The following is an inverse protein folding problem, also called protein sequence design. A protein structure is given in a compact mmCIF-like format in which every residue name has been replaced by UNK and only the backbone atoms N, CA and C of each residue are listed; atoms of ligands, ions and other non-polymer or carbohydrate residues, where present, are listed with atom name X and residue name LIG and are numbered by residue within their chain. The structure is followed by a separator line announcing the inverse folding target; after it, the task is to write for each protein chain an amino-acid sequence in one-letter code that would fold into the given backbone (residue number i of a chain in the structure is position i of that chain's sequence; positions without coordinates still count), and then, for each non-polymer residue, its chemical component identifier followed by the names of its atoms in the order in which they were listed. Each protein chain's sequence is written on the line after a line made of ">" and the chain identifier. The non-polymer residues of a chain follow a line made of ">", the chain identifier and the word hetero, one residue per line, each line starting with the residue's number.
data_IF_829993707460
#
_entry.id   IF_829993707460
#
_cell.length_a   1.000
_cell.length_b   1.000
_cell.length_c   1.000
_cell.angle_alpha   90.00
_cell.angle_beta   90.00
_cell.angle_gamma   90.00
#
_symmetry.space_group_name_H-M   'P 1'
#
loop_
_entity.id
_entity.type
_entity.pdbx_description
1 polymer ?
#
# COMPACT_ATOMS: atom_id res chain seq x y z
N UNK A 1 16.03 17.93 -1.82
CA UNK A 1 16.36 17.66 -0.48
C UNK A 1 16.38 15.94 -0.88
N UNK A 2 17.15 14.69 0.32
CA UNK A 2 16.66 13.40 0.52
C UNK A 2 15.87 12.78 -0.33
N UNK A 3 14.63 13.47 0.46
CA UNK A 3 13.11 13.13 -0.17
C UNK A 3 13.00 13.18 -0.85
N UNK A 4 13.33 14.12 -1.64
CA UNK A 4 13.12 14.29 -3.54
C UNK A 4 13.76 13.46 -4.35
N UNK A 5 15.16 12.82 -3.52
CA UNK A 5 15.88 12.01 -4.50
C UNK A 5 15.16 10.57 -3.73
N UNK A 6 14.29 10.24 -3.12
CA UNK A 6 14.35 9.26 -3.15
C UNK A 6 12.68 8.90 -3.41
N UNK A 7 12.33 10.32 -3.83
CA UNK A 7 10.78 10.18 -4.94
C UNK A 7 10.91 9.78 -5.44
N UNK A 8 12.31 10.59 -6.72
CA UNK A 8 13.04 10.18 -7.98
C UNK A 8 13.17 9.19 -8.20
N UNK A 9 14.14 8.25 -7.03
CA UNK A 9 14.03 6.94 -7.52
C UNK A 9 13.06 6.12 -8.12
N UNK A 10 12.01 5.96 -6.79
CA UNK A 10 10.61 5.35 -6.76
C UNK A 10 10.29 5.50 -7.87
N UNK A 11 10.24 6.63 -8.64
CA UNK A 11 9.67 6.89 -9.92
C UNK A 11 10.24 6.42 -11.13
N UNK A 12 11.22 6.08 -11.15
CA UNK A 12 12.35 5.59 -11.71
C UNK A 12 12.32 4.09 -11.80
N UNK A 13 12.29 3.14 -10.71
CA UNK A 13 12.47 2.09 -10.82
C UNK A 13 10.70 1.64 -10.94
N UNK A 14 10.31 2.40 -10.33
CA UNK A 14 8.26 1.84 -10.65
C UNK A 14 7.58 2.04 -11.69
N UNK A 15 8.00 3.16 -12.23
CA UNK A 15 6.92 4.07 -13.44
C UNK A 15 6.27 5.05 -13.28
N UNK A 16 5.74 5.04 -11.30
CA UNK A 16 5.04 5.48 -10.63
C UNK A 16 5.30 6.91 -10.82
N UNK A 17 3.98 7.66 -11.50
CA UNK A 17 4.11 9.55 -11.93
C UNK A 17 2.88 10.26 -11.31
N UNK A 18 1.98 9.74 -10.17
CA UNK A 18 1.52 10.40 -9.39
C UNK A 18 2.04 10.55 -8.13
N UNK A 19 0.82 11.81 -7.64
CA UNK A 19 1.70 12.14 -6.04
C UNK A 19 2.50 11.34 -5.28
N UNK A 20 3.18 11.84 -4.68
CA UNK A 20 4.01 11.05 -3.48
C UNK A 20 3.78 12.15 -2.42
N UNK A 21 3.15 12.40 -1.26
CA UNK A 21 2.96 12.57 0.03
C UNK A 21 4.25 12.13 0.84
N UNK A 22 5.19 13.05 1.37
CA UNK A 22 5.98 13.07 2.73
C UNK A 22 4.98 13.04 4.27
N UNK A 23 4.93 11.61 4.51
CA UNK A 23 4.41 11.86 6.19
C UNK A 23 5.54 11.30 7.08
N UNK A 24 6.15 11.76 6.95
CA UNK A 24 7.46 11.30 8.36
C UNK A 24 6.92 11.20 9.64
N UNK A 25 5.80 11.84 9.87
CA UNK A 25 5.22 12.16 11.20
C UNK A 25 4.20 10.77 11.54
N UNK A 26 3.57 10.03 10.35
CA UNK A 26 2.66 9.54 10.55
C UNK A 26 1.08 9.77 10.70
N UNK A 27 0.97 11.19 10.24
CA UNK A 27 0.07 11.82 10.38
C UNK A 27 -0.94 11.21 9.59
N UNK A 28 -1.06 11.37 8.21
CA UNK A 28 -2.01 10.01 7.85
C UNK A 28 -2.92 9.16 8.00
N UNK A 29 -1.32 8.56 8.55
CA UNK A 29 -1.96 6.89 9.23
C UNK A 29 -2.87 7.37 10.57
N UNK A 30 -2.59 8.23 11.49
CA UNK A 30 -3.59 8.38 12.77
C UNK A 30 -4.69 8.94 11.93
N UNK A 31 -4.96 9.99 11.28
CA UNK A 31 -6.04 10.52 10.19
C UNK A 31 -7.09 9.69 10.08
N UNK A 32 -6.45 8.75 9.15
CA UNK A 32 -7.30 7.62 8.40
C UNK A 32 -7.89 6.68 9.88
N UNK A 33 -6.93 6.27 10.75
CA UNK A 33 -7.64 5.59 11.99
C UNK A 33 -8.66 5.77 12.49
N UNK A 34 -8.71 7.56 12.79
CA UNK A 34 -9.55 8.31 13.91
C UNK A 34 -10.66 8.58 12.80
N UNK A 35 -10.51 8.00 11.79
CA UNK A 35 -12.21 8.32 10.42
C UNK A 35 -12.53 7.27 10.22
N UNK A 36 -12.03 5.99 10.86
CA UNK A 36 -12.42 4.18 11.13
C UNK A 36 -12.02 4.24 9.47
N UNK A 37 -11.54 4.26 8.78
CA UNK A 37 -11.48 4.30 7.12
C UNK A 37 -10.12 3.65 6.82
N UNK A 38 -9.13 3.10 7.77
CA UNK A 38 -8.27 2.13 7.92
C UNK A 38 -7.03 2.34 8.81
N UNK A 39 -6.68 1.58 9.57
CA UNK A 39 -6.07 1.20 10.36
C UNK A 39 -4.14 0.65 9.47
N UNK A 40 -3.59 1.58 9.41
CA UNK A 40 -2.23 1.30 8.99
C UNK A 40 -1.43 0.62 10.30
N UNK A 41 -1.04 -0.28 10.34
CA UNK A 41 0.23 -0.65 11.02
C UNK A 41 1.48 0.25 10.61
N UNK A 42 2.29 0.44 11.92
CA UNK A 42 3.30 1.47 12.44
C UNK A 42 4.66 0.17 12.80
N UNK A 43 5.46 0.29 12.11
CA UNK A 43 6.49 -0.99 12.81
C UNK A 43 8.08 0.03 13.25
N UNK A 44 8.66 -0.03 14.17
CA UNK A 44 9.78 0.72 14.35
C UNK A 44 10.75 0.08 13.24
N UNK A 45 11.55 1.22 12.85
CA UNK A 45 12.86 0.90 12.16
C UNK A 45 13.59 2.05 12.34
N UNK A 46 15.14 1.91 12.30
CA UNK A 46 16.37 2.47 12.39
C UNK A 46 16.41 3.59 11.77
N UNK A 47 16.10 4.84 11.80
CA UNK A 47 16.44 5.86 10.66
C UNK A 47 14.89 6.72 10.51
N UNK A 48 13.62 5.75 11.39
CA UNK A 48 12.79 6.59 11.35
C UNK A 48 11.88 6.69 12.38
N UNK A 49 12.15 7.83 13.18
CA UNK A 49 11.77 8.34 14.13
C UNK A 49 10.37 8.31 14.75
N UNK A 50 9.65 8.21 14.32
CA UNK A 50 8.11 7.91 14.39
C UNK A 50 7.66 6.75 13.59
N UNK A 51 8.53 5.89 13.83
CA UNK A 51 8.40 4.63 12.42
C UNK A 51 7.91 4.67 11.38
N UNK A 52 7.73 3.34 10.98
CA UNK A 52 7.81 3.46 9.42
C UNK A 52 6.50 2.58 8.98
N UNK A 53 5.25 3.82 8.29
CA UNK A 53 3.91 2.77 7.67
C UNK A 53 4.24 1.55 6.89
N UNK A 54 3.29 0.43 7.10
CA UNK A 54 3.78 -0.75 6.52
C UNK A 54 2.57 -0.41 5.13
N UNK A 55 2.79 -1.36 4.22
CA UNK A 55 1.80 -1.38 3.26
C UNK A 55 0.22 -1.70 3.29
N UNK A 56 -0.37 -0.40 2.65
CA UNK A 56 -1.64 -0.58 2.88
C UNK A 56 -2.04 0.09 1.84
N UNK A 57 -3.86 0.16 1.52
CA UNK A 57 -4.36 0.04 0.43
C UNK A 57 -5.47 1.07 0.84
N UNK A 58 -6.36 2.00 0.00
CA UNK A 58 -7.28 2.61 -0.04
C UNK A 58 -7.96 3.14 -1.28
N UNK A 59 -9.01 3.11 -1.25
CA UNK A 59 -9.71 3.42 -2.07
C UNK A 59 -11.69 4.22 -1.63
N UNK A 60 -11.50 4.93 -1.52
CA UNK A 60 -12.88 6.09 -1.58
C UNK A 60 -13.08 7.29 -2.59
N UNK A 61 -14.46 6.86 -2.66
CA UNK A 61 -15.28 7.56 -3.48
C UNK A 61 -14.77 9.34 -3.25
N UNK A 62 -15.19 10.35 -4.19
CA UNK A 62 -15.06 11.68 -3.53
C UNK A 62 -16.02 12.63 -2.84
N UNK A 63 -17.11 11.47 -2.23
CA UNK A 63 -18.23 11.63 -1.14
C UNK A 63 -17.81 10.83 0.00
N UNK A 64 -16.74 10.57 0.27
CA UNK A 64 -15.94 9.66 1.32
C UNK A 64 -16.33 8.44 1.99
N UNK A 65 -17.17 7.79 0.76
CA UNK A 65 -17.30 6.38 1.05
C UNK A 65 -16.27 5.62 0.69
N UNK A 66 -15.59 4.84 1.57
CA UNK A 66 -15.10 3.41 1.36
C UNK A 66 -15.21 2.64 0.81
N UNK A 67 -14.85 2.29 -0.45
CA UNK A 67 -14.76 1.30 -1.58
C UNK A 67 -14.27 -0.01 -0.90
N UNK A 68 -12.61 0.04 -0.67
CA UNK A 68 -11.71 -0.90 -0.19
C UNK A 68 -10.39 -0.47 0.69
N UNK A 69 -10.60 -1.25 1.54
CA UNK A 69 -9.74 -0.72 2.75
C UNK A 69 -8.92 -2.06 2.94
N UNK A 70 -7.40 -2.38 3.04
CA UNK A 70 -6.43 -3.37 3.43
C UNK A 70 -5.71 -2.80 4.05
N UNK A 71 -5.13 -3.28 5.10
CA UNK A 71 -3.97 -2.70 5.59
C UNK A 71 -3.28 -4.18 6.01
N UNK A 72 -2.17 -4.44 6.09
CA UNK A 72 -1.13 -5.90 6.58
C UNK A 72 -1.46 -5.60 7.60
N UNK A 73 -1.38 -7.04 8.12
CA UNK A 73 -1.47 -7.07 10.09
C UNK A 73 -0.12 -7.38 9.93
N UNK A 74 0.91 -7.09 10.62
CA UNK A 74 2.47 -7.76 10.21
C UNK A 74 2.46 -8.76 11.69
N UNK A 75 3.20 -9.79 11.20
CA UNK A 75 2.88 -11.27 11.86
C UNK A 75 4.58 -11.94 10.83
N UNK A 76 5.15 -12.89 12.12
CA UNK A 76 6.43 -13.68 11.64
C UNK A 76 6.09 -14.36 10.27
N UNK A 77 4.57 -14.99 9.96
CA UNK A 77 4.05 -15.53 8.91
C UNK A 77 4.52 -14.68 7.22
N UNK A 78 3.97 -13.18 7.63
CA UNK A 78 3.91 -12.77 6.39
C UNK A 78 5.49 -11.64 6.27
N UNK A 79 6.89 -12.14 6.75
CA UNK A 79 7.84 -11.27 7.42
C UNK A 79 7.81 -9.98 7.24
N UNK A 80 6.94 -9.59 8.71
CA UNK A 80 6.85 -8.61 9.76
C UNK A 80 5.98 -7.41 8.32
N UNK A 81 5.44 -7.92 7.44
CA UNK A 81 5.35 -7.35 6.73
C UNK A 81 5.12 -7.05 5.28
N UNK A 82 6.89 -8.27 4.98
CA UNK A 82 6.88 -7.90 3.71
C UNK A 82 6.64 -8.69 2.54
N UNK A 83 5.34 -9.36 2.93
CA UNK A 83 5.31 -10.53 1.61
C UNK A 83 3.28 -10.21 1.98
N UNK A 84 2.45 -11.20 1.18
CA UNK A 84 0.74 -11.34 1.21
C UNK A 84 0.41 -9.48 0.77
N UNK A 85 0.62 -9.22 -0.04
CA UNK A 85 0.00 -7.74 -0.83
C UNK A 85 -0.81 -7.99 -1.44
N UNK A 86 -2.25 -7.65 -1.83
CA UNK A 86 -3.30 -7.95 -2.61
C UNK A 86 -3.01 -7.81 -3.68
N UNK A 87 -3.70 -8.19 -5.14
CA UNK A 87 -2.98 -8.29 -6.30
C UNK A 87 -4.21 -6.97 -7.04
N UNK A 88 -3.27 -6.18 -7.47
CA UNK A 88 -4.10 -4.90 -7.73
C UNK A 88 -4.93 -4.61 -8.57
N UNK A 89 -4.78 -5.93 -9.61
CA UNK A 89 -5.89 -6.38 -10.50
C UNK A 89 -7.57 -6.67 -9.97
N UNK A 90 -6.87 -7.30 -8.98
CA UNK A 90 -8.07 -8.01 -8.36
C UNK A 90 -8.69 -6.54 -7.51
N UNK A 91 -8.13 -6.33 -7.12
CA UNK A 91 -8.35 -4.74 -6.17
C UNK A 91 -8.85 -3.94 -6.77
N UNK A 92 -8.49 -3.24 -7.93
CA UNK A 92 -9.13 -2.21 -8.89
C UNK A 92 -10.50 -3.36 -9.64
N UNK A 93 -10.56 -4.57 -9.95
CA UNK A 93 -11.89 -4.94 -10.41
C UNK A 93 -13.40 -5.24 -9.08
N UNK A 94 -12.93 -5.13 -7.84
CA UNK A 94 -13.55 -4.89 -6.80
C UNK A 94 -13.94 -4.00 -6.41
N UNK A 95 -13.19 -2.42 -6.64
CA UNK A 95 -13.68 -1.25 -6.60
C UNK A 95 -14.77 -0.75 -7.61
N UNK A 96 -14.73 -1.46 -8.61
CA UNK A 96 -15.35 -0.88 -9.83
C UNK A 96 -16.61 -1.91 -10.14
N UNK A 97 -16.74 -2.94 -9.02
CA UNK A 97 -18.00 -3.62 -9.00
C UNK A 97 -18.48 -3.08 -8.01
N UNK A 98 -18.10 -2.68 -6.87
CA UNK A 98 -18.91 -1.50 -5.70
C UNK A 98 -19.36 -0.03 -6.66
N UNK A 99 -18.39 0.39 -7.41
CA UNK A 99 -18.86 1.42 -8.17
C UNK A 99 -20.59 0.64 -8.56
N UNK A 100 -20.62 0.05 -9.33
CA UNK A 100 -21.63 -0.24 -10.20
C UNK A 100 -22.77 -1.24 -9.00
N UNK A 101 -22.83 -0.73 -7.77
CA UNK A 101 -23.63 -0.92 -6.82
C UNK A 101 -23.63 -3.14 -6.27
N UNK A 102 -22.68 -3.40 -7.46
CA UNK A 102 -22.30 -4.86 -7.08
C UNK A 102 -21.15 -5.50 -5.96
N UNK A 103 -21.62 -6.66 -5.28
CA UNK A 103 -20.91 -7.10 -4.19
C UNK A 103 -19.47 -7.66 -4.81
N UNK A 104 -18.29 -7.11 -3.79
CA UNK A 104 -17.04 -7.30 -4.15
C UNK A 104 -16.78 -8.79 -3.91
N UNK A 105 -15.53 -9.48 -4.30
CA UNK A 105 -15.43 -10.33 -4.51
C UNK A 105 -14.10 -10.98 -3.34
N UNK A 106 -13.95 -12.14 -2.72
CA UNK A 106 -12.89 -12.21 -2.18
C UNK A 106 -11.42 -11.97 -2.66
N UNK A 107 -10.52 -11.44 -2.17
CA UNK A 107 -9.19 -10.56 -2.73
C UNK A 107 -8.09 -11.87 -2.63
N UNK A 108 -7.79 -12.32 -3.38
CA UNK A 108 -6.52 -12.59 -3.62
C UNK A 108 -5.17 -12.40 -3.11
N UNK A 109 -4.06 -12.89 -2.33
CA UNK A 109 -3.21 -12.28 -1.49
C UNK A 109 -1.47 -12.85 -2.56
N UNK A 110 -1.60 -11.76 -3.31
CA UNK A 110 -0.11 -12.35 -4.26
C UNK A 110 0.99 -12.24 -3.32
N UNK A 111 1.74 -13.53 -3.36
CA UNK A 111 3.09 -14.07 -2.94
C UNK A 111 4.42 -13.62 -3.82
N UNK A 112 4.58 -11.94 -3.97
CA UNK A 112 5.30 -11.19 -4.62
C UNK A 112 6.62 -11.79 -3.67
N UNK A 113 7.31 -12.61 -3.64
CA UNK A 113 8.57 -13.10 -3.63
C UNK A 113 9.84 -11.73 -3.77
N UNK A 114 10.41 -11.45 -2.75
CA UNK A 114 12.03 -10.63 -2.91
C UNK A 114 12.59 -10.87 -4.54
N UNK A 115 12.45 -12.26 -4.65
CA UNK A 115 13.20 -12.56 -5.72
C UNK A 115 12.34 -12.54 -7.13
N UNK A 116 10.92 -11.86 -7.21
CA UNK A 116 9.98 -11.98 -8.54
C UNK A 116 10.43 -10.71 -9.19
N UNK A 117 10.96 -9.67 -8.41
CA UNK A 117 11.13 -7.84 -9.13
C UNK A 117 12.69 -7.79 -10.41
N UNK A 118 13.45 -9.09 -9.82
CA UNK A 118 14.94 -9.31 -10.26
C UNK A 118 14.90 -10.33 -11.60
N UNK A 119 13.95 -11.44 -11.88
CA UNK A 119 14.11 -12.28 -13.14
C UNK A 119 13.75 -11.01 -13.97
N UNK A 120 12.20 -10.49 -14.40
CA UNK A 120 11.93 -10.03 -15.91
C UNK A 120 12.92 -8.98 -16.30
N UNK A 121 14.31 -8.38 -15.50
CA UNK A 121 15.27 -7.44 -16.17
C UNK A 121 16.47 -8.48 -16.24
N UNK A 122 16.10 -9.53 -16.25
CA UNK A 122 17.69 -9.97 -16.75
C UNK A 122 17.02 -11.01 -17.84
N UNK A 123 16.35 -11.20 -18.36
CA UNK A 123 15.85 -12.38 -19.83
C UNK A 123 14.86 -11.08 -20.70
N UNK A 124 15.05 -9.86 -20.80
CA UNK A 124 15.00 -8.85 -21.63
C UNK A 124 16.14 -8.20 -22.67
#
# INVERSE_FOLDING_TARGET
>A
SELEQHSEATRKSSGYTGEIIVDTENFLAKELKQRGWLDVAISSRWGYEHGMAQPSLLAIKQNKEVLYSWAIVPSLMNLAGAKDRPVLTQVWANVEAQLQGKKASPVEVGTIGAGSVILEKLFG
#
